data_IF_965925398742
#
_entry.id   IF_965925398742
#
_cell.length_a   1.000
_cell.length_b   1.000
_cell.length_c   1.000
_cell.angle_alpha   90.00
_cell.angle_beta   90.00
_cell.angle_gamma   90.00
#
_symmetry.space_group_name_H-M   'P 1'
#
loop_
_entity.id
_entity.type
_entity.pdbx_description
1 polymer ?
#
# COMPACT_ATOMS: atom_id res chain seq x y z
N UNK A 1 11.90 36.36 -13.50
CA UNK A 1 11.25 37.48 -12.62
C UNK A 1 12.93 38.51 -11.49
N UNK A 2 13.31 39.23 -11.74
CA UNK A 2 13.94 40.33 -11.22
C UNK A 2 13.29 40.88 -10.47
N UNK A 3 13.57 40.55 -8.65
CA UNK A 3 13.11 41.21 -7.65
C UNK A 3 14.37 42.55 -7.57
N UNK A 4 13.64 44.13 -7.46
CA UNK A 4 14.15 45.19 -7.48
C UNK A 4 13.74 45.06 -6.20
N UNK A 5 14.70 45.68 -5.07
CA UNK A 5 14.68 46.22 -3.85
C UNK A 5 14.26 47.59 -3.80
N UNK A 6 13.88 48.32 -3.46
CA UNK A 6 13.59 49.58 -3.25
C UNK A 6 14.80 50.65 -2.39
N UNK A 7 15.85 51.58 -3.32
CA UNK A 7 16.97 51.94 -2.55
C UNK A 7 17.31 52.28 -1.30
N UNK A 8 17.77 51.87 -0.50
CA UNK A 8 18.33 52.06 0.76
C UNK A 8 19.16 53.52 1.46
N UNK A 9 18.23 54.52 1.47
CA UNK A 9 18.73 55.91 1.63
C UNK A 9 20.10 55.90 3.09
N UNK A 10 21.65 55.53 2.66
CA UNK A 10 21.91 55.69 3.37
C UNK A 10 22.77 57.21 3.79
N UNK A 11 22.76 57.50 4.68
CA UNK A 11 23.47 58.86 5.51
C UNK A 11 24.60 58.64 6.32
N UNK A 12 25.81 58.85 5.89
CA UNK A 12 27.10 58.59 6.35
C UNK A 12 27.24 59.99 6.64
N UNK A 13 27.15 59.88 7.98
CA UNK A 13 27.23 60.99 9.09
C UNK A 13 29.23 61.10 9.18
N UNK A 14 29.98 62.22 9.05
CA UNK A 14 30.92 62.32 9.07
C UNK A 14 30.97 62.55 10.79
N UNK A 15 31.92 61.69 11.63
CA UNK A 15 32.10 61.41 12.82
C UNK A 15 32.76 63.76 12.82
N UNK A 16 32.73 64.08 13.80
CA UNK A 16 33.12 65.68 14.18
C UNK A 16 34.23 65.15 15.05
N UNK A 17 35.39 65.21 14.63
CA UNK A 17 36.61 64.85 15.39
C UNK A 17 37.63 64.11 14.47
N UNK A 18 37.53 63.84 13.26
CA UNK A 18 38.14 62.81 12.26
C UNK A 18 39.20 63.67 12.12
N UNK A 19 39.07 64.88 11.78
CA UNK A 19 40.40 66.00 11.46
C UNK A 19 41.50 66.14 12.46
N UNK A 20 41.99 65.20 13.20
CA UNK A 20 43.38 65.22 13.40
C UNK A 20 44.52 64.33 13.46
N UNK A 21 43.75 63.28 12.82
CA UNK A 21 44.70 61.78 12.71
C UNK A 21 44.65 61.74 10.95
N UNK A 22 45.06 62.81 10.48
CA UNK A 22 45.64 62.47 8.98
C UNK A 22 47.34 62.18 8.90
N UNK A 23 47.33 60.78 9.79
CA UNK A 23 48.80 60.40 9.27
C UNK A 23 48.74 58.59 9.46
N UNK A 24 49.38 58.34 8.62
CA UNK A 24 49.22 56.78 8.51
C UNK A 24 49.34 56.13 9.01
N UNK A 25 49.66 56.53 10.69
CA UNK A 25 49.57 55.67 11.92
C UNK A 25 47.31 55.56 12.02
N UNK A 26 46.75 56.33 11.53
CA UNK A 26 45.29 55.84 11.43
C UNK A 26 45.00 55.16 10.58
N UNK A 27 45.59 54.63 9.32
CA UNK A 27 45.39 53.82 8.40
C UNK A 27 45.42 52.51 8.78
N UNK A 28 46.78 52.26 9.45
CA UNK A 28 47.45 51.22 9.38
C UNK A 28 46.14 50.53 10.93
N UNK A 29 46.18 51.58 11.71
CA UNK A 29 45.08 51.25 12.55
C UNK A 29 43.82 50.38 12.22
N UNK A 30 43.20 51.43 10.88
CA UNK A 30 42.41 50.43 10.45
C UNK A 30 42.12 49.26 9.57
N UNK A 31 43.12 49.42 9.35
CA UNK A 31 43.59 47.91 8.27
C UNK A 31 43.99 46.63 9.44
N UNK A 32 44.64 46.79 10.76
CA UNK A 32 45.16 45.97 11.53
C UNK A 32 43.33 45.56 12.42
N UNK A 33 42.59 46.53 12.96
CA UNK A 33 41.03 46.62 12.88
C UNK A 33 40.06 45.54 11.90
N UNK A 34 40.11 45.74 10.27
CA UNK A 34 39.86 45.28 9.31
C UNK A 34 40.40 44.03 9.35
N UNK A 35 41.46 43.85 9.72
CA UNK A 35 42.14 42.36 9.47
C UNK A 35 41.50 41.05 10.66
N UNK A 36 41.29 42.25 11.94
CA UNK A 36 40.60 41.24 13.09
C UNK A 36 39.55 40.61 12.98
N UNK A 37 38.73 41.58 11.56
CA UNK A 37 37.07 41.22 11.75
C UNK A 37 37.19 40.13 10.36
N UNK A 38 37.81 39.77 9.40
CA UNK A 38 38.12 38.74 8.66
C UNK A 38 39.11 37.53 9.14
N UNK A 39 39.94 37.74 9.94
CA UNK A 39 40.72 36.62 11.06
C UNK A 39 40.07 36.16 12.11
N UNK A 40 38.30 36.30 12.13
CA UNK A 40 38.34 35.58 13.30
C UNK A 40 36.97 34.73 13.03
N UNK A 41 37.40 33.55 12.63
CA UNK A 41 36.16 32.20 12.22
C UNK A 41 34.63 32.55 13.39
N UNK A 42 34.18 32.96 12.57
CA UNK A 42 33.13 32.59 13.12
C UNK A 42 32.70 31.53 13.97
N UNK A 43 32.53 31.49 15.41
CA UNK A 43 32.38 30.03 16.25
C UNK A 43 31.00 29.83 15.76
N UNK A 44 30.61 30.30 14.80
CA UNK A 44 29.01 29.54 14.12
C UNK A 44 28.94 28.71 13.34
N UNK A 45 30.49 28.76 12.29
CA UNK A 45 30.66 27.75 11.30
C UNK A 45 31.40 27.02 11.79
N UNK A 46 31.73 26.07 13.00
CA UNK A 46 32.09 24.88 13.14
C UNK A 46 30.47 24.02 13.92
N UNK A 47 30.05 24.24 12.56
CA UNK A 47 28.97 23.65 12.40
C UNK A 47 29.39 22.08 11.63
N UNK A 48 29.93 20.83 12.38
CA UNK A 48 30.05 19.61 12.63
C UNK A 48 29.22 19.69 10.99
N UNK A 49 30.10 19.34 9.51
CA UNK A 49 29.49 19.23 8.06
C UNK A 49 28.61 18.14 8.83
N UNK A 50 27.23 17.77 8.76
CA UNK A 50 26.54 16.37 8.86
C UNK A 50 27.16 15.41 8.21
N UNK A 51 27.85 14.82 8.92
CA UNK A 51 28.92 13.71 7.87
C UNK A 51 28.43 13.56 6.85
N UNK A 52 29.13 13.08 6.02
CA UNK A 52 28.87 12.04 4.65
C UNK A 52 27.81 11.08 4.87
N UNK A 53 27.63 10.81 5.88
CA UNK A 53 27.19 9.70 5.87
C UNK A 53 25.12 10.02 6.21
N UNK A 54 25.31 10.89 7.24
CA UNK A 54 23.85 11.06 7.01
C UNK A 54 23.28 11.85 6.22
N UNK A 55 24.11 12.32 4.99
CA UNK A 55 23.62 13.55 3.16
C UNK A 55 23.19 11.51 2.75
N UNK A 56 23.63 10.87 3.22
CA UNK A 56 23.95 9.39 1.98
C UNK A 56 22.75 8.35 2.89
N UNK A 57 22.19 8.62 3.95
CA UNK A 57 21.27 7.98 4.75
C UNK A 57 20.16 8.25 3.86
N UNK A 58 20.29 9.65 4.58
CA UNK A 58 19.02 10.81 4.02
C UNK A 58 18.64 10.29 2.10
N UNK A 59 19.33 10.43 1.31
CA UNK A 59 19.19 10.28 -0.19
C UNK A 59 19.34 9.17 -0.30
N UNK A 60 19.63 7.51 0.15
CA UNK A 60 19.28 6.43 0.28
C UNK A 60 17.84 6.29 1.11
N UNK A 61 16.86 6.86 2.08
CA UNK A 61 16.34 6.30 3.03
C UNK A 61 14.97 6.81 2.17
N UNK A 62 15.40 7.80 1.69
CA UNK A 62 13.78 8.89 0.63
C UNK A 62 13.40 8.21 -0.75
N UNK A 63 14.26 7.57 -1.04
CA UNK A 63 13.45 6.71 -2.30
C UNK A 63 13.29 5.11 -1.91
N UNK A 64 13.46 4.66 -1.55
CA UNK A 64 13.43 3.00 -0.46
C UNK A 64 11.70 3.59 0.12
N UNK A 65 11.94 4.25 0.91
CA UNK A 65 10.78 4.96 1.57
C UNK A 65 9.44 5.21 0.82
N UNK A 66 9.89 5.76 -0.30
CA UNK A 66 8.64 6.23 -1.38
C UNK A 66 8.31 5.04 -2.07
N UNK A 67 9.53 3.78 -2.58
CA UNK A 67 9.48 2.61 -3.33
C UNK A 67 8.37 1.93 -1.90
N UNK A 68 8.43 1.71 -1.20
CA UNK A 68 8.14 0.98 -0.21
C UNK A 68 6.32 1.19 -0.21
N UNK A 69 6.33 2.82 0.28
CA UNK A 69 4.86 3.49 0.00
C UNK A 69 4.05 3.19 -1.49
N UNK A 70 5.04 3.32 -2.41
CA UNK A 70 4.17 3.14 -3.26
C UNK A 70 3.50 1.80 -3.60
N UNK A 71 4.75 0.88 -3.25
CA UNK A 71 4.32 -0.65 -3.35
C UNK A 71 3.23 -1.28 -2.49
N UNK A 72 2.89 -0.11 -1.00
CA UNK A 72 2.01 -0.53 -0.26
C UNK A 72 0.76 0.21 -0.83
N UNK A 73 1.02 1.12 -1.48
CA UNK A 73 -0.10 2.21 -2.20
C UNK A 73 -0.68 1.12 -3.43
N UNK A 74 -0.03 0.45 -4.11
CA UNK A 74 -0.59 -0.46 -5.37
C UNK A 74 -1.10 -1.61 -4.44
N UNK A 75 -0.41 -2.09 -3.73
CA UNK A 75 -1.18 -3.43 -2.89
C UNK A 75 -2.35 -3.02 -2.20
N UNK A 76 -2.45 -1.68 -2.00
CA UNK A 76 -3.85 -1.45 -1.04
C UNK A 76 -5.05 -0.43 -1.97
N UNK A 77 -4.20 0.26 -2.74
CA UNK A 77 -5.15 1.02 -3.12
C UNK A 77 -5.53 0.88 -4.73
N UNK A 78 -5.25 -0.73 -5.19
CA UNK A 78 -5.96 -0.92 -6.25
C UNK A 78 -7.11 -1.73 -5.98
N UNK A 79 -8.38 -1.25 -7.08
CA UNK A 79 -9.74 -1.27 -6.52
C UNK A 79 -10.38 -2.63 -6.42
N UNK A 80 -9.54 -3.67 -6.94
CA UNK A 80 -9.51 -4.85 -6.77
C UNK A 80 -8.99 -5.62 -5.43
N UNK A 81 -8.73 -4.84 -4.79
CA UNK A 81 -7.98 -5.36 -3.40
C UNK A 81 -8.81 -6.10 -2.29
N UNK A 82 -9.83 -4.96 -2.29
CA UNK A 82 -10.80 -5.30 -1.60
C UNK A 82 -11.76 -7.01 -1.79
N UNK A 83 -11.75 -6.91 -3.28
CA UNK A 83 -12.61 -7.94 -3.51
C UNK A 83 -11.45 -9.29 -3.61
N UNK A 84 -10.23 -9.26 -4.39
CA UNK A 84 -9.37 -10.11 -4.01
C UNK A 84 -9.04 -10.98 -2.56
N UNK A 85 -9.02 -9.70 -1.89
CA UNK A 85 -9.18 -10.09 0.27
C UNK A 85 -10.66 -10.96 0.26
N UNK A 86 -11.66 -10.81 -0.39
CA UNK A 86 -13.01 -11.50 0.23
C UNK A 86 -12.74 -12.58 -0.45
N UNK A 87 -12.24 -12.89 -2.11
CA UNK A 87 -12.16 -14.12 -2.81
C UNK A 87 -11.05 -15.19 -1.13
N UNK A 88 -9.78 -14.41 -1.50
CA UNK A 88 -9.00 -15.63 -0.26
C UNK A 88 -9.37 -16.08 0.74
N UNK A 89 -10.30 -14.95 1.74
CA UNK A 89 -11.51 -15.04 2.93
C UNK A 89 -11.96 -16.65 2.46
N UNK A 90 -13.02 -16.23 1.08
CA UNK A 90 -14.14 -17.30 1.11
C UNK A 90 -13.41 -18.56 0.70
N UNK A 91 -12.36 -18.65 -0.19
CA UNK A 91 -11.82 -19.63 -0.33
C UNK A 91 -10.73 -20.50 0.91
N UNK A 92 -10.41 -20.16 1.88
CA UNK A 92 -9.75 -20.59 3.25
C UNK A 92 -11.18 -20.43 3.83
N UNK A 93 -11.81 -19.95 4.02
CA UNK A 93 -13.34 -20.83 4.39
C UNK A 93 -14.01 -21.83 4.27
N UNK A 94 -13.83 -22.22 2.63
CA UNK A 94 -14.60 -23.19 2.34
C UNK A 94 -13.63 -24.53 2.64
N UNK A 95 -12.18 -24.56 1.78
CA UNK A 95 -11.28 -25.27 2.56
C UNK A 95 -11.39 -25.72 3.94
N UNK A 96 -11.39 -25.02 5.17
CA UNK A 96 -11.09 -25.29 6.20
C UNK A 96 -12.68 -25.82 6.40
N UNK A 97 -13.97 -25.78 5.74
CA UNK A 97 -15.04 -26.30 6.38
C UNK A 97 -15.23 -27.78 5.62
N UNK A 98 -14.45 -27.64 4.49
CA UNK A 98 -14.16 -29.26 3.38
C UNK A 98 -13.36 -30.00 4.18
N UNK A 99 -12.25 -29.60 5.24
CA UNK A 99 -11.51 -30.22 6.09
C UNK A 99 -12.40 -30.76 7.13
N UNK A 100 -13.55 -30.56 7.63
CA UNK A 100 -13.84 -31.01 8.65
C UNK A 100 -15.59 -31.80 8.26
N UNK A 101 -15.87 -31.28 6.91
CA UNK A 101 -16.49 -32.32 6.15
C UNK A 101 -16.44 -33.66 5.84
N UNK A 102 -16.87 -34.55 6.97
CA UNK A 102 -16.86 -36.02 6.40
C UNK A 102 -17.94 -36.84 5.72
N UNK A 103 -19.37 -35.61 5.53
CA UNK A 103 -20.05 -36.46 4.87
C UNK A 103 -20.51 -35.73 3.58
N UNK A 104 -21.07 -35.75 2.32
CA UNK A 104 -22.08 -35.30 1.31
C UNK A 104 -22.42 -33.84 1.79
N UNK A 105 -23.28 -34.10 2.75
CA UNK A 105 -24.25 -33.03 3.57
C UNK A 105 -23.73 -32.06 3.83
N UNK A 106 -22.91 -32.31 4.87
CA UNK A 106 -21.55 -31.40 5.26
C UNK A 106 -20.84 -30.31 4.54
N UNK A 107 -20.53 -31.12 2.85
CA UNK A 107 -19.78 -30.43 2.07
C UNK A 107 -20.74 -29.63 1.58
N UNK A 108 -21.63 -30.27 1.31
CA UNK A 108 -23.15 -29.58 0.48
C UNK A 108 -23.37 -27.98 0.49
N UNK A 109 -23.50 -27.99 2.36
CA UNK A 109 -23.72 -27.32 3.44
C UNK A 109 -22.28 -25.77 3.32
N UNK A 110 -21.27 -26.93 3.27
CA UNK A 110 -19.97 -25.67 2.87
C UNK A 110 -20.15 -25.16 1.73
N UNK A 111 -20.55 -25.77 0.52
CA UNK A 111 -20.50 -25.22 -0.68
C UNK A 111 -21.61 -24.19 -0.86
N UNK A 112 -22.87 -23.63 -0.11
CA UNK A 112 -23.91 -23.36 -0.17
C UNK A 112 -23.44 -22.13 0.73
N UNK A 113 -22.64 -21.94 1.65
CA UNK A 113 -22.25 -20.95 2.32
C UNK A 113 -20.94 -20.36 1.98
N UNK A 114 -20.31 -20.62 1.36
CA UNK A 114 -19.46 -20.64 0.19
C UNK A 114 -20.19 -19.50 -1.00
N UNK A 115 -21.04 -19.85 -1.24
CA UNK A 115 -21.92 -19.11 -2.19
C UNK A 115 -22.54 -18.34 -2.00
N UNK A 116 -23.48 -18.25 -0.55
CA UNK A 116 -23.74 -17.34 0.18
C UNK A 116 -22.84 -16.11 0.37
N UNK A 117 -22.04 -16.30 0.53
CA UNK A 117 -21.06 -15.26 1.95
C UNK A 117 -20.26 -14.43 0.56
N UNK A 118 -20.33 -15.12 -1.04
CA UNK A 118 -19.97 -14.66 -1.80
C UNK A 118 -21.38 -13.93 -2.63
N UNK A 119 -22.10 -13.83 -3.08
CA UNK A 119 -23.35 -13.29 -3.45
C UNK A 119 -24.37 -12.10 -2.49
N UNK A 120 -24.31 -12.33 -1.02
CA UNK A 120 -24.63 -11.81 -0.26
C UNK A 120 -26.47 -12.16 0.13
N UNK A 121 -26.34 -13.39 -0.52
CA UNK A 121 -27.61 -14.56 -0.34
C UNK A 121 -27.89 -15.39 0.81
N UNK A 122 -28.89 -16.12 1.52
CA UNK A 122 -28.92 -17.02 2.14
C UNK A 122 -28.35 -18.37 1.80
N UNK A 123 -27.29 -18.93 2.58
CA UNK A 123 -27.26 -20.62 1.94
C UNK A 123 -28.05 -21.46 1.53
N UNK A 124 -29.84 -20.90 2.15
CA UNK A 124 -30.85 -21.91 1.74
C UNK A 124 -31.18 -21.66 0.12
N UNK A 125 -30.53 -19.86 0.23
CA UNK A 125 -31.47 -19.79 -1.30
C UNK A 125 -30.50 -20.48 -2.58
N UNK A 126 -29.81 -21.12 -2.34
CA UNK A 126 -28.99 -21.97 -3.27
C UNK A 126 -28.93 -23.60 -3.17
N UNK A 127 -30.12 -24.09 -2.60
CA UNK A 127 -30.15 -25.23 -2.33
C UNK A 127 -31.06 -25.28 -3.82
N UNK A 128 -31.14 -26.37 -5.21
CA UNK A 128 -31.92 -26.02 -6.08
C UNK A 128 -31.04 -24.98 -7.27
N UNK A 129 -30.59 -24.19 -7.27
CA UNK A 129 -30.08 -23.50 -7.72
C UNK A 129 -28.24 -23.65 -8.62
N UNK A 130 -28.57 -23.00 -9.73
CA UNK A 130 -27.31 -23.21 -10.33
C UNK A 130 -26.11 -22.64 -10.02
N UNK A 131 -24.80 -22.97 -9.74
CA UNK A 131 -23.66 -22.23 -8.99
C UNK A 131 -23.50 -21.04 -10.36
N UNK A 132 -23.83 -21.09 -11.79
CA UNK A 132 -23.79 -19.99 -12.64
C UNK A 132 -24.25 -18.86 -12.56
N UNK A 133 -25.97 -18.80 -11.59
CA UNK A 133 -26.20 -17.85 -11.44
C UNK A 133 -25.49 -16.82 -10.75
N UNK A 134 -24.69 -17.05 -9.83
CA UNK A 134 -23.32 -16.43 -9.04
C UNK A 134 -22.62 -15.74 -10.04
N UNK A 135 -22.47 -16.31 -11.24
CA UNK A 135 -21.42 -15.29 -11.85
C UNK A 135 -22.27 -14.55 -12.72
N UNK A 136 -20.95 -13.85 -13.59
CA UNK A 136 -21.30 -12.87 -14.66
C UNK A 136 -21.80 -13.75 -15.88
N UNK A 137 -22.81 -13.78 -16.96
CA UNK A 137 -23.03 -14.69 -18.08
C UNK A 137 -21.69 -14.82 -18.66
N UNK A 138 -20.94 -13.98 -19.01
CA UNK A 138 -19.99 -14.36 -19.79
C UNK A 138 -18.25 -15.20 -19.26
N UNK A 139 -18.75 -15.70 -17.96
CA UNK A 139 -17.94 -16.26 -17.05
C UNK A 139 -18.84 -17.70 -16.54
N UNK A 140 -19.84 -17.79 -17.22
CA UNK A 140 -20.70 -19.30 -16.70
C UNK A 140 -20.13 -20.68 -16.48
N UNK A 141 -19.17 -20.64 -17.74
CA UNK A 141 -18.52 -21.64 -17.75
C UNK A 141 -17.98 -22.17 -17.16
N UNK A 142 -16.94 -21.22 -16.50
CA UNK A 142 -15.87 -21.35 -15.02
C UNK A 142 -16.79 -21.98 -14.13
N UNK A 143 -18.27 -22.03 -14.08
CA UNK A 143 -18.95 -22.39 -12.87
C UNK A 143 -18.92 -23.75 -13.02
N UNK A 144 -19.22 -24.31 -14.04
CA UNK A 144 -19.60 -25.67 -14.67
C UNK A 144 -19.08 -27.17 -13.99
N UNK A 145 -18.03 -26.81 -13.59
CA UNK A 145 -17.76 -27.81 -12.64
C UNK A 145 -17.72 -27.72 -11.56
N UNK A 146 -18.38 -26.68 -10.63
CA UNK A 146 -18.67 -26.53 -9.10
C UNK A 146 -20.19 -27.10 -9.84
N UNK A 147 -20.93 -26.97 -10.59
CA UNK A 147 -22.32 -27.34 -10.46
C UNK A 147 -21.98 -28.24 -10.67
N UNK A 148 -21.49 -29.52 -11.29
CA UNK A 148 -21.43 -31.00 -11.56
C UNK A 148 -20.74 -31.15 -10.07
N UNK A 149 -20.04 -30.49 -9.49
CA UNK A 149 -19.61 -31.34 -8.18
C UNK A 149 -20.92 -30.80 -7.16
N UNK A 150 -21.78 -29.75 -6.46
CA UNK A 150 -23.00 -29.91 -6.55
C UNK A 150 -23.95 -30.38 -6.48
N UNK A 151 -24.45 -30.72 -7.63
CA UNK A 151 -25.23 -31.93 -8.47
C UNK A 151 -24.95 -33.39 -7.72
N UNK A 152 -23.60 -33.68 -7.98
CA UNK A 152 -23.09 -35.02 -7.34
C UNK A 152 -23.65 -34.88 -5.69
N UNK A 153 -22.83 -33.79 -4.89
CA UNK A 153 -23.29 -33.55 -3.56
C UNK A 153 -24.86 -34.08 -2.98
N UNK A 154 -25.89 -32.95 -4.20
CA UNK A 154 -27.32 -32.99 -3.95
C UNK A 154 -27.73 -34.32 -4.62
N UNK A 155 -27.37 -35.05 -4.99
CA UNK A 155 -28.05 -36.90 -5.60
C UNK A 155 -27.01 -37.62 -4.34
N UNK A 156 -26.47 -37.43 -3.67
CA UNK A 156 -25.48 -38.46 -2.61
C UNK A 156 -26.25 -38.21 -1.41
N UNK A 157 -26.88 -36.49 -1.48
CA UNK A 157 -27.73 -36.07 -0.15
C UNK A 157 -29.20 -36.60 -0.06
N UNK A 158 -29.89 -36.29 -1.39
CA UNK A 158 -31.03 -36.92 -1.37
C UNK A 158 -31.58 -38.03 -2.33
N UNK A 159 -30.47 -38.38 -3.05
CA UNK A 159 -31.06 -39.76 -3.91
C UNK A 159 -30.51 -41.02 -3.25
N UNK A 160 -29.56 -41.10 -2.02
CA UNK A 160 -28.99 -41.94 -1.85
C UNK A 160 -27.74 -42.70 -2.30
N UNK A 161 -27.59 -42.07 -3.75
CA UNK A 161 -26.54 -42.47 -4.30
C UNK A 161 -25.24 -41.98 -4.44
N UNK A 162 -24.56 -42.31 -4.54
CA UNK A 162 -22.75 -41.85 -4.08
C UNK A 162 -22.03 -41.60 -2.63
N UNK A 163 -21.03 -41.14 -2.71
CA UNK A 163 -20.69 -40.83 -1.31
C UNK A 163 -19.92 -38.70 -1.32
N UNK A 164 -19.32 -38.88 -0.26
CA UNK A 164 -18.44 -37.73 0.03
C UNK A 164 -17.59 -37.27 -1.63
N UNK A 165 -17.37 -36.26 -2.06
CA UNK A 165 -16.32 -36.25 -3.26
C UNK A 165 -15.17 -35.46 -2.41
N UNK A 166 -14.16 -35.98 -3.41
CA UNK A 166 -12.97 -35.47 -3.00
C UNK A 166 -12.51 -34.34 -2.87
N UNK A 167 -12.41 -34.00 -1.68
CA UNK A 167 -11.95 -32.14 -1.37
C UNK A 167 -11.05 -31.54 -2.25
N UNK A 168 -10.11 -32.33 -2.75
CA UNK A 168 -9.20 -31.23 -3.54
C UNK A 168 -10.05 -31.23 -4.84
N UNK A 169 -11.06 -31.67 -5.49
CA UNK A 169 -12.02 -31.59 -6.89
C UNK A 169 -13.16 -30.62 -6.38
N UNK A 170 -13.85 -30.28 -5.25
CA UNK A 170 -14.66 -29.33 -4.67
C UNK A 170 -13.79 -27.72 -4.61
N UNK A 171 -12.52 -28.12 -3.99
CA UNK A 171 -11.52 -27.02 -3.87
C UNK A 171 -11.48 -26.20 -5.35
N UNK A 172 -11.04 -27.19 -6.16
CA UNK A 172 -10.61 -26.91 -7.57
C UNK A 172 -11.48 -25.99 -8.60
N UNK A 173 -12.91 -26.77 -8.43
CA UNK A 173 -13.85 -26.26 -9.12
C UNK A 173 -14.46 -24.82 -8.25
N UNK A 174 -14.43 -24.76 -6.87
CA UNK A 174 -14.34 -23.67 -6.10
C UNK A 174 -12.94 -22.31 -6.83
N UNK A 175 -12.10 -22.48 -7.06
CA UNK A 175 -11.63 -21.49 -7.64
C UNK A 175 -11.50 -21.42 -8.94
N UNK A 176 -11.14 -22.50 -9.20
CA UNK A 176 -12.30 -22.02 -11.11
C UNK A 176 -13.37 -21.07 -10.95
N UNK A 177 -14.46 -21.27 -10.46
CA UNK A 177 -15.48 -19.95 -10.06
C UNK A 177 -14.88 -19.06 -9.36
N UNK A 178 -14.02 -18.72 -8.77
CA UNK A 178 -13.41 -17.84 -8.26
C UNK A 178 -12.68 -16.90 -9.25
N UNK A 179 -12.30 -18.00 -10.30
CA UNK A 179 -11.50 -17.34 -11.49
C UNK A 179 -12.52 -16.24 -12.66
N UNK A 180 -13.72 -16.75 -12.51
CA UNK A 180 -14.76 -15.84 -13.38
C UNK A 180 -15.31 -15.07 -12.58
N UNK A 181 -15.20 -14.56 -11.68
CA UNK A 181 -15.66 -13.37 -10.95
C UNK A 181 -16.77 -13.69 -9.95
N UNK A 182 -16.78 -14.79 -9.31
CA UNK A 182 -17.54 -15.14 -7.94
C UNK A 182 -16.78 -14.38 -7.03
#
# INVERSE_FOLDING_TARGET
TTLSTAPIEIRVRALEGASGLAGDEAREKFDEDLLDIVAQPDPAQDRTPLGAGWVLALTGAVPLGWLALRTAARRHGAPDAPRERARRRARRTLAKELAKAREPREQLSAVHRFLAARTGRSPQDWEGRPAREALVPSQAERARELEVCVAELESAVWGGRGGALKRERVEAAADEALKGGL
#
